data_IF_441129346327
#
_entry.id   IF_441129346327
#
_cell.length_a   1.000
_cell.length_b   1.000
_cell.length_c   1.000
_cell.angle_alpha   90.00
_cell.angle_beta   90.00
_cell.angle_gamma   90.00
#
_symmetry.space_group_name_H-M   'P 1'
#
loop_
_entity.id
_entity.type
_entity.pdbx_description
1 polymer ?
#
# COMPACT_ATOMS: atom_id res chain seq x y z
N UNK A 1 -13.04 -11.33 12.97
CA UNK A 1 -11.68 -11.39 11.80
C UNK A 1 -10.88 -10.35 12.28
N UNK A 2 -9.48 -9.84 13.09
CA UNK A 2 -9.30 -8.23 13.40
C UNK A 2 -8.59 -7.64 12.18
N UNK A 3 -9.49 -7.33 11.22
CA UNK A 3 -9.26 -6.41 10.26
C UNK A 3 -8.35 -5.29 10.64
N UNK A 4 -6.81 -5.19 9.80
CA UNK A 4 -6.24 -4.08 10.40
C UNK A 4 -6.53 -3.00 9.41
N UNK A 5 -6.28 -1.65 9.67
CA UNK A 5 -7.03 -0.29 9.40
C UNK A 5 -5.15 0.36 9.14
N UNK A 6 -5.20 1.32 7.78
CA UNK A 6 -4.16 2.41 8.05
C UNK A 6 -4.08 3.16 9.27
N UNK A 7 -2.86 3.51 9.95
CA UNK A 7 -3.18 4.58 11.10
C UNK A 7 -2.11 5.75 10.67
N UNK A 8 -1.41 5.72 9.69
CA UNK A 8 0.24 5.94 9.70
C UNK A 8 0.21 6.09 8.10
N UNK A 9 0.86 7.03 7.58
CA UNK A 9 1.35 7.14 6.01
C UNK A 9 2.26 7.54 6.37
N UNK A 10 3.27 7.49 5.50
CA UNK A 10 4.79 8.59 5.06
C UNK A 10 5.13 8.02 3.58
N UNK A 11 6.12 9.41 3.78
CA UNK A 11 6.48 8.94 2.27
C UNK A 11 8.20 8.91 2.26
N UNK A 12 8.38 7.80 1.96
CA UNK A 12 9.95 6.88 2.00
C UNK A 12 10.81 7.23 0.85
N UNK A 13 11.93 7.72 0.53
CA UNK A 13 13.25 6.96 -0.51
C UNK A 13 13.40 5.53 -0.29
N UNK A 14 12.76 5.22 -1.58
CA UNK A 14 13.37 3.59 -2.38
C UNK A 14 14.88 3.50 -2.24
N UNK A 15 15.52 2.59 -2.54
CA UNK A 15 17.11 2.04 -2.33
C UNK A 15 17.35 2.77 -3.94
N UNK A 16 16.54 3.01 -4.94
CA UNK A 16 16.89 3.16 -5.96
C UNK A 16 16.73 4.78 -6.27
N UNK A 17 16.19 5.49 -4.93
CA UNK A 17 16.10 6.70 -4.95
C UNK A 17 13.95 7.19 -5.53
N UNK A 18 13.57 6.09 -6.09
CA UNK A 18 12.20 6.50 -5.90
C UNK A 18 11.34 6.72 -5.15
N UNK A 19 10.15 7.25 -4.94
CA UNK A 19 9.72 7.86 -3.64
C UNK A 19 8.73 6.49 -3.48
N UNK A 20 8.48 6.06 -2.45
CA UNK A 20 7.51 4.71 -1.51
C UNK A 20 6.67 5.54 -1.09
N UNK A 21 5.51 4.70 -0.56
CA UNK A 21 4.52 5.22 0.55
C UNK A 21 4.98 4.00 1.74
N UNK A 22 4.89 4.40 2.84
CA UNK A 22 4.77 3.76 4.32
C UNK A 22 3.70 3.98 4.83
N UNK A 23 3.02 3.03 4.80
CA UNK A 23 1.89 2.74 5.62
C UNK A 23 2.32 1.72 6.41
N UNK A 24 1.13 2.60 7.72
CA UNK A 24 1.41 1.75 9.45
C UNK A 24 -0.09 1.05 9.94
N UNK A 25 -0.01 -0.17 9.57
CA UNK A 25 -1.50 -0.84 9.89
C UNK A 25 -1.53 -0.90 11.40
N UNK A 26 -2.21 -0.83 11.61
CA UNK A 26 -2.72 -1.40 13.45
C UNK A 26 -3.75 -2.11 13.43
N UNK A 27 -3.67 -3.66 14.10
CA UNK A 27 -4.38 -4.54 14.11
C UNK A 27 -5.68 -4.24 15.59
N UNK A 28 -6.62 -5.01 15.68
CA UNK A 28 -7.40 -5.06 17.14
C UNK A 28 -7.17 -5.44 18.05
N UNK A 29 -5.52 -6.22 18.28
CA UNK A 29 -5.30 -6.21 18.99
C UNK A 29 -3.88 -5.84 19.46
N UNK A 30 -3.73 -4.20 18.80
CA UNK A 30 -3.24 -3.19 19.09
C UNK A 30 -1.25 -3.72 18.55
N UNK A 31 -1.43 -4.77 17.64
CA UNK A 31 -0.20 -4.93 16.66
C UNK A 31 -0.07 -3.88 15.87
N UNK A 32 0.99 -3.79 15.45
CA UNK A 32 1.29 -3.10 14.41
C UNK A 32 2.40 -3.20 13.36
N UNK A 33 1.97 -3.06 11.87
CA UNK A 33 3.13 -3.26 11.06
C UNK A 33 3.25 -2.04 10.19
N UNK A 34 4.62 -1.49 9.10
CA UNK A 34 4.74 -0.98 8.01
C UNK A 34 4.80 -1.83 7.23
N UNK A 35 4.54 -1.26 5.83
CA UNK A 35 3.75 -1.95 4.73
C UNK A 35 4.38 -0.96 3.61
N UNK A 36 5.35 -1.28 2.67
CA UNK A 36 5.90 -0.24 2.07
C UNK A 36 5.47 -0.46 0.36
N UNK A 37 5.10 0.60 -0.20
CA UNK A 37 4.18 0.63 -1.37
C UNK A 37 4.97 1.21 -2.42
N UNK A 38 5.72 0.62 -3.47
CA UNK A 38 5.71 1.37 -5.09
C UNK A 38 4.73 2.24 -5.54
N UNK A 39 5.13 3.06 -6.06
CA UNK A 39 3.91 3.67 -6.68
C UNK A 39 3.24 3.29 -7.74
N UNK A 40 3.14 2.70 -8.59
CA UNK A 40 1.91 1.70 -9.06
C UNK A 40 1.07 1.17 -8.04
N UNK A 41 1.25 0.56 -6.60
CA UNK A 41 0.86 -0.03 -6.28
C UNK A 41 0.29 1.34 -4.96
N UNK A 42 0.65 2.44 -4.54
CA UNK A 42 0.01 3.78 -3.81
C UNK A 42 -1.12 4.62 -4.86
N UNK A 43 -0.89 4.60 -6.66
CA UNK A 43 -1.96 4.41 -7.61
C UNK A 43 -3.12 4.15 -7.12
N UNK A 44 -3.08 2.49 -7.16
CA UNK A 44 -4.18 1.61 -6.73
C UNK A 44 -4.80 1.55 -5.60
N UNK A 45 -3.56 1.83 -4.94
CA UNK A 45 -4.53 2.28 -3.71
C UNK A 45 -5.38 3.40 -3.38
N UNK A 46 -4.98 4.77 -3.77
CA UNK A 46 -5.78 5.73 -3.69
C UNK A 46 -6.93 5.55 -4.38
N UNK A 47 -7.11 5.31 -5.69
CA UNK A 47 -7.75 4.88 -6.46
C UNK A 47 -8.86 4.60 -6.19
N UNK A 48 -8.78 3.37 -5.30
CA UNK A 48 -10.01 2.56 -4.71
C UNK A 48 -10.65 2.75 -3.37
N UNK A 49 -10.01 3.23 -2.76
CA UNK A 49 -10.04 4.94 -1.49
C UNK A 49 -10.74 5.86 -2.55
N UNK A 50 -10.49 6.46 -3.23
CA UNK A 50 -11.12 7.48 -4.04
C UNK A 50 -10.13 8.83 -3.52
N UNK A 51 -9.09 8.67 -2.64
CA UNK A 51 -8.23 9.20 -2.23
C UNK A 51 -7.94 10.51 -3.28
N UNK A 52 -7.63 11.49 -2.62
CA UNK A 52 -6.85 12.41 -3.18
C UNK A 52 -5.27 12.90 -2.72
N UNK A 53 -5.09 12.92 -1.28
CA UNK A 53 -3.75 12.73 -1.11
C UNK A 53 -3.50 11.33 -0.03
N UNK A 54 -2.43 11.19 0.39
CA UNK A 54 -1.90 9.93 1.38
C UNK A 54 -2.76 9.92 2.31
N UNK A 55 -2.60 10.97 2.95
CA UNK A 55 -3.51 11.29 4.37
C UNK A 55 -4.73 10.89 4.24
N UNK A 56 -5.69 10.93 3.36
CA UNK A 56 -6.92 10.32 3.23
C UNK A 56 -7.06 8.88 3.37
N UNK A 57 -5.66 8.11 3.18
CA UNK A 57 -5.86 6.77 3.61
C UNK A 57 -6.08 6.46 4.63
N UNK A 58 -5.63 7.05 5.62
CA UNK A 58 -6.00 6.96 7.39
C UNK A 58 -7.42 6.03 7.40
N UNK A 59 -7.26 4.80 8.27
CA UNK A 59 -8.68 4.28 8.39
C UNK A 59 -9.14 2.96 7.19
N UNK A 60 -8.75 3.51 6.27
CA UNK A 60 -8.77 2.14 5.10
C UNK A 60 -8.46 0.89 5.57
N UNK A 61 -9.14 -0.35 5.11
CA UNK A 61 -8.74 -1.18 5.41
C UNK A 61 -7.82 -2.12 4.82
N UNK A 62 -6.91 -3.23 5.43
CA UNK A 62 -5.72 -4.03 5.08
C UNK A 62 -5.78 -4.66 3.74
N UNK A 63 -7.56 -4.81 3.51
CA UNK A 63 -7.49 -5.55 2.27
C UNK A 63 -7.45 -5.26 1.35
N UNK A 64 -7.70 -3.34 0.98
CA UNK A 64 -7.16 -2.20 0.20
C UNK A 64 -6.02 -2.57 -0.50
N UNK A 65 -5.17 -2.51 0.95
CA UNK A 65 -3.63 -2.00 0.59
C UNK A 65 -3.21 -3.94 -0.14
N UNK A 66 -3.68 -4.88 0.31
CA UNK A 66 -3.40 -5.87 -0.56
C UNK A 66 -3.51 -6.28 -1.52
N UNK A 67 -4.81 -5.69 -1.62
CA UNK A 67 -5.41 -6.02 -3.16
C UNK A 67 -4.33 -4.94 -4.37
N UNK A 68 -4.09 -3.86 -3.78
CA UNK A 68 -2.71 -2.88 -4.49
C UNK A 68 -1.50 -3.46 -4.81
N UNK A 69 -0.96 -4.33 -3.37
CA UNK A 69 0.50 -5.26 -3.59
C UNK A 69 0.44 -6.26 -4.88
N UNK A 70 -1.27 -6.62 -4.37
CA UNK A 70 -1.63 -8.07 -5.60
C UNK A 70 -0.96 -7.74 -7.14
N UNK A 71 -2.11 -6.25 -7.42
CA UNK A 71 -1.87 -5.09 -8.92
C UNK A 71 -0.23 -5.21 -9.37
N UNK A 72 0.26 -4.64 -8.06
CA UNK A 72 1.82 -4.69 -8.68
C UNK A 72 2.27 -5.46 -8.89
N UNK A 73 2.28 -6.77 -7.91
CA UNK A 73 2.69 -7.94 -8.19
C UNK A 73 2.59 -8.53 -9.76
N UNK A 74 1.48 -8.40 -9.88
CA UNK A 74 0.88 -8.76 -11.46
C UNK A 74 1.75 -8.45 -12.57
N UNK A 75 1.11 -7.13 -12.58
CA UNK A 75 2.48 -6.30 -13.62
C UNK A 75 4.11 -6.77 -13.44
N UNK A 76 4.30 -7.41 -12.69
CA UNK A 76 5.82 -7.74 -12.87
C UNK A 76 5.64 -9.61 -13.85
N UNK A 77 4.90 -9.88 -13.01
CA UNK A 77 4.25 -11.56 -13.61
C UNK A 77 4.27 -11.53 -14.73
N UNK A 78 3.23 -10.63 -15.66
CA UNK A 78 3.31 -10.18 -17.17
C UNK A 78 4.40 -9.88 -17.89
N UNK A 79 5.59 -8.90 -16.95
CA UNK A 79 6.21 -8.54 -17.82
C UNK A 79 7.77 -9.59 -17.63
N UNK A 80 8.19 -10.43 -16.74
CA UNK A 80 8.51 -11.81 -16.68
C UNK A 80 8.55 -12.75 -18.03
N UNK A 81 6.86 -12.49 -18.12
CA UNK A 81 6.30 -14.19 -18.87
C UNK A 81 6.68 -13.65 -21.21
N UNK A 82 6.74 -12.44 -20.75
CA UNK A 82 6.38 -11.88 -22.16
C UNK A 82 8.22 -11.72 -23.02
N UNK A 83 9.20 -12.34 -22.20
CA UNK A 83 10.30 -12.41 -22.16
C UNK A 83 11.18 -13.30 -22.53
#
# INVERSE_FOLDING_TARGET
MTIATIQNVDIGAAHDGEAELLVTLEYGNGGRTQVTLDEFAVRTLLSSCQAQTPEDLIGADWALVRDALIASSERYAEHTRNE
#
